data_IF_209041467751
#
_entry.id   IF_209041467751
#
_cell.length_a   1.000
_cell.length_b   1.000
_cell.length_c   1.000
_cell.angle_alpha   90.00
_cell.angle_beta   90.00
_cell.angle_gamma   90.00
#
_symmetry.space_group_name_H-M   'P 1'
#
loop_
_entity.id
_entity.type
_entity.pdbx_description
1 polymer ?
#
# COMPACT_ATOMS: atom_id res chain seq x y z
N UNK A 1 1.98 -3.45 12.24
CA UNK A 1 0.92 -3.98 11.35
C UNK A 1 -0.13 -2.80 11.27
N UNK A 2 -0.53 -2.09 9.97
CA UNK A 2 -1.73 -1.30 9.65
C UNK A 2 -2.85 -1.20 9.70
N UNK A 3 -3.86 -0.64 11.09
CA UNK A 3 -4.67 -0.66 11.48
C UNK A 3 -5.54 -0.33 10.41
N UNK A 4 -5.75 0.68 10.12
CA UNK A 4 -7.39 1.21 8.92
C UNK A 4 -6.89 2.18 8.59
N UNK A 5 -7.90 3.00 7.28
CA UNK A 5 -7.55 4.63 6.90
C UNK A 5 -8.87 5.06 7.89
N UNK A 6 -8.06 6.20 8.54
CA UNK A 6 -8.30 7.22 9.71
C UNK A 6 -8.59 6.67 11.12
N UNK A 7 -7.41 5.44 10.71
CA UNK A 7 -6.82 5.40 12.20
C UNK A 7 -5.57 6.09 12.79
N UNK A 8 -4.91 4.95 13.05
CA UNK A 8 -2.92 6.11 13.82
C UNK A 8 -2.48 5.57 13.23
N UNK A 9 -2.06 4.55 12.27
CA UNK A 9 -1.23 4.00 11.84
C UNK A 9 -0.27 4.69 10.55
N UNK A 10 -1.49 4.96 10.07
CA UNK A 10 -1.07 5.64 8.55
C UNK A 10 -2.09 6.78 7.96
N UNK A 11 -1.46 7.33 6.95
CA UNK A 11 -2.56 9.03 6.45
C UNK A 11 -2.26 8.39 5.13
N UNK A 12 -3.30 8.93 4.30
CA UNK A 12 -3.02 8.93 2.69
C UNK A 12 -2.25 10.29 2.11
N UNK A 13 -1.63 10.33 0.83
CA UNK A 13 -1.09 11.38 0.29
C UNK A 13 -1.78 11.18 -0.93
N UNK A 14 -1.71 11.99 -1.75
CA UNK A 14 -1.66 11.71 -3.18
C UNK A 14 -0.19 12.25 -4.12
N UNK A 15 -0.47 11.34 -4.90
CA UNK A 15 1.37 11.19 -5.97
C UNK A 15 0.88 10.69 -7.18
N UNK A 16 2.04 11.20 -8.27
CA UNK A 16 2.03 11.14 -9.38
C UNK A 16 1.65 9.49 -10.10
N UNK A 17 1.12 9.27 -10.80
CA UNK A 17 1.19 7.49 -10.83
C UNK A 17 2.91 6.93 -11.09
N UNK A 18 3.51 7.70 -12.26
CA UNK A 18 4.84 7.04 -12.80
C UNK A 18 5.41 7.10 -11.16
N UNK A 19 5.33 7.67 -9.91
CA UNK A 19 6.19 7.68 -9.46
C UNK A 19 5.88 6.70 -8.00
N UNK A 20 4.76 6.45 -8.19
CA UNK A 20 4.02 5.08 -7.34
C UNK A 20 4.41 4.11 -7.77
N UNK A 21 4.34 3.96 -9.53
CA UNK A 21 5.69 2.62 -10.30
C UNK A 21 6.44 2.80 -9.78
N UNK A 22 7.21 3.82 -10.03
CA UNK A 22 8.59 3.61 -10.19
C UNK A 22 9.34 3.39 -8.80
N UNK A 23 8.88 3.81 -7.85
CA UNK A 23 8.96 3.75 -6.11
C UNK A 23 8.14 2.59 -5.61
N UNK A 24 7.10 1.00 -6.44
CA UNK A 24 6.46 0.57 -6.17
C UNK A 24 5.47 0.91 -4.89
N UNK A 25 5.11 2.24 -4.49
CA UNK A 25 4.32 2.81 -3.66
C UNK A 25 3.06 1.94 -3.35
N UNK A 26 2.63 1.48 -1.56
CA UNK A 26 1.74 1.06 -1.35
C UNK A 26 0.26 1.72 -1.67
N UNK A 27 -0.17 0.94 -2.50
CA UNK A 27 -1.73 2.14 -2.46
C UNK A 27 -2.73 2.17 -1.47
N UNK A 28 -2.92 3.13 -0.75
CA UNK A 28 -3.80 3.18 0.77
C UNK A 28 -4.33 2.57 0.47
N UNK A 29 -5.55 2.10 -0.17
CA UNK A 29 -7.22 1.44 -0.23
C UNK A 29 -6.57 -0.35 0.12
N UNK A 30 -5.31 -1.06 -0.04
CA UNK A 30 -4.76 -2.19 0.10
C UNK A 30 -4.42 -2.21 1.49
N UNK A 31 -3.21 -1.08 1.95
CA UNK A 31 -3.06 -0.62 3.32
C UNK A 31 -3.79 -1.11 4.93
N UNK A 32 -4.86 -1.63 4.95
CA UNK A 32 -5.24 -2.02 6.01
C UNK A 32 -4.90 -3.37 6.09
N UNK A 33 -4.64 -3.68 7.39
CA UNK A 33 -3.93 -4.98 7.97
C UNK A 33 -3.09 -5.60 7.18
N UNK A 34 -2.16 -4.92 6.87
CA UNK A 34 -0.79 -5.20 6.07
C UNK A 34 0.34 -5.22 7.21
N UNK A 35 0.90 -6.46 7.26
CA UNK A 35 2.07 -6.34 8.55
C UNK A 35 3.49 -5.75 7.78
N UNK A 36 3.74 -4.65 8.73
CA UNK A 36 5.29 -4.16 8.06
C UNK A 36 6.39 -5.43 8.25
N UNK A 37 6.98 -5.90 7.19
CA UNK A 37 8.07 -6.57 7.08
C UNK A 37 9.32 -6.03 7.84
N UNK A 38 9.24 -4.81 7.79
CA UNK A 38 10.80 -3.81 8.48
C UNK A 38 10.27 -2.36 9.31
N UNK A 39 10.94 -1.87 10.17
CA UNK A 39 10.65 -0.52 10.45
C UNK A 39 10.53 0.48 9.34
N UNK A 40 9.33 1.19 9.74
CA UNK A 40 9.40 2.64 9.14
C UNK A 40 9.07 3.61 9.83
N UNK A 41 10.06 4.84 9.12
CA UNK A 41 9.89 6.05 10.20
C UNK A 41 8.87 6.55 9.62
N UNK A 42 8.35 7.79 10.89
CA UNK A 42 6.96 8.46 10.61
C UNK A 42 7.22 9.24 9.58
N UNK A 43 6.42 9.38 8.26
CA UNK A 43 6.18 10.18 7.40
C UNK A 43 6.78 9.30 6.55
N UNK A 44 7.32 8.33 6.57
CA UNK A 44 7.70 8.16 5.13
C UNK A 44 7.09 7.07 4.31
N UNK A 45 7.05 7.30 3.18
CA UNK A 45 6.57 6.50 1.84
C UNK A 45 6.45 4.66 2.39
N UNK A 46 5.25 4.16 2.41
CA UNK A 46 5.06 3.09 2.46
C UNK A 46 5.31 2.27 1.03
N UNK A 47 6.39 1.67 0.81
CA UNK A 47 6.03 0.46 -0.62
C UNK A 47 5.79 -1.08 -0.35
N UNK A 48 5.14 -1.38 -1.56
CA UNK A 48 4.78 -2.31 -1.34
C UNK A 48 5.80 -3.95 -1.19
N UNK A 49 6.78 -3.66 -1.30
CA UNK A 49 8.02 -4.57 -0.68
C UNK A 49 8.18 -4.74 1.03
N UNK A 50 7.74 -3.66 1.57
CA UNK A 50 7.81 -3.40 2.88
C UNK A 50 6.81 -4.11 3.52
N UNK A 51 5.67 -4.68 3.45
CA UNK A 51 4.49 -5.24 3.81
C UNK A 51 4.18 -6.12 3.37
N UNK A 52 3.74 -7.17 3.96
CA UNK A 52 3.44 -8.45 3.51
C UNK A 52 1.77 -8.39 3.54
N UNK A 53 0.88 -8.47 2.49
CA UNK A 53 -0.08 -8.38 2.21
C UNK A 53 -1.00 -9.43 2.10
N UNK A 54 -2.76 -9.72 2.95
CA UNK A 54 -3.35 -11.17 2.50
C UNK A 54 -3.80 -10.95 1.18
N UNK A 55 -3.06 -12.07 0.89
CA UNK A 55 -3.24 -12.45 -0.56
C UNK A 55 -4.50 -13.05 -0.83
N UNK A 56 -5.41 -13.19 0.46
CA UNK A 56 -6.71 -13.52 0.01
C UNK A 56 -7.65 -12.29 -0.20
N UNK A 57 -7.33 -11.24 -0.19
CA UNK A 57 -8.08 -10.06 -0.20
C UNK A 57 -8.67 -9.89 -2.13
N UNK A 58 -9.24 -9.61 -2.14
CA UNK A 58 -10.01 -9.57 -3.70
C UNK A 58 -9.46 -8.37 -4.13
N UNK A 59 -9.56 -7.19 -3.24
CA UNK A 59 -9.04 -6.25 -3.72
C UNK A 59 -7.29 -6.36 -4.63
N UNK A 60 -6.33 -6.98 -4.13
CA UNK A 60 -5.83 -7.60 -4.73
C UNK A 60 -5.70 -7.97 -6.10
N UNK A 61 -6.56 -8.71 -6.29
CA UNK A 61 -7.31 -8.92 -7.28
C UNK A 61 -7.09 -8.01 -8.46
N UNK A 62 -8.55 -6.57 -7.99
CA UNK A 62 -9.25 -6.05 -8.63
C UNK A 62 -7.24 -5.53 -8.93
N UNK A 63 -6.65 -4.71 -8.60
CA UNK A 63 -5.74 -3.93 -8.54
C UNK A 63 -4.87 -4.60 -9.54
N UNK A 64 -4.45 -5.95 -9.43
CA UNK A 64 -3.45 -6.12 -10.55
C UNK A 64 -4.19 -6.72 -11.84
N UNK A 65 -5.30 -6.56 -11.95
CA UNK A 65 -6.30 -6.57 -13.41
C UNK A 65 -6.28 -4.66 -13.93
N UNK A 66 -6.33 -3.91 -12.91
CA UNK A 66 -5.81 -2.30 -12.93
C UNK A 66 -4.66 -2.15 -13.29
N UNK A 67 -3.70 -3.09 -12.68
CA UNK A 67 -2.25 -2.34 -13.10
C UNK A 67 -2.16 -3.05 -14.86
N UNK A 68 -2.68 -4.18 -14.78
CA UNK A 68 -2.54 -4.79 -16.50
C UNK A 68 -3.39 -3.94 -17.43
N UNK A 69 -4.22 -3.46 -17.26
CA UNK A 69 -5.06 -2.74 -18.06
C UNK A 69 -4.65 -1.06 -18.23
N UNK A 70 -3.97 -0.45 -17.14
CA UNK A 70 -4.18 0.94 -17.65
C UNK A 70 -2.37 1.33 -16.82
#
# INVERSE_FOLDING_TARGET
EIDDIGGYTVYGIIERAEIVRAENLLPLGLAKGAKLLRDIKKDQLISCDKVKLDESLFMLVLRGLQDRFG
#
